data_IF_543362377112
#
_entry.id   IF_543362377112
#
_cell.length_a   1.000
_cell.length_b   1.000
_cell.length_c   1.000
_cell.angle_alpha   90.00
_cell.angle_beta   90.00
_cell.angle_gamma   90.00
#
_symmetry.space_group_name_H-M   'P 1'
#
loop_
_entity.id
_entity.type
_entity.pdbx_description
1 polymer ?
#
# COMPACT_ATOMS: atom_id res chain seq x y z
N UNK A 1 14.69 -8.37 14.80
CA UNK A 1 13.45 -8.07 15.69
C UNK A 1 12.61 -9.54 14.58
N UNK A 2 12.10 -10.12 14.91
CA UNK A 2 11.28 -11.64 14.02
C UNK A 2 10.68 -11.04 13.18
N UNK A 3 10.38 -11.03 11.99
CA UNK A 3 10.08 -10.42 10.50
C UNK A 3 9.08 -11.41 10.03
N UNK A 4 8.50 -12.41 10.89
CA UNK A 4 7.29 -13.37 10.27
C UNK A 4 6.34 -13.34 9.92
N UNK A 5 5.31 -12.26 11.11
CA UNK A 5 4.30 -11.22 10.56
C UNK A 5 4.36 -9.54 10.22
N UNK A 6 5.81 -9.34 9.59
CA UNK A 6 5.86 -8.33 9.00
C UNK A 6 5.48 -7.89 7.52
N UNK A 7 4.20 -7.05 6.42
CA UNK A 7 4.37 -7.06 5.07
C UNK A 7 4.64 -5.81 4.78
N UNK A 8 5.06 -5.61 3.71
CA UNK A 8 5.39 -4.36 3.03
C UNK A 8 4.55 -3.69 2.34
N UNK A 9 3.23 -2.86 2.69
CA UNK A 9 2.02 -2.89 2.05
C UNK A 9 2.10 -2.07 0.47
N UNK A 10 1.61 -2.28 -0.31
CA UNK A 10 1.71 -1.93 -1.61
C UNK A 10 0.24 -1.37 -2.63
N UNK A 11 0.23 -0.63 -3.26
CA UNK A 11 -0.97 -0.32 -4.04
C UNK A 11 -1.12 -1.00 -5.85
N UNK A 12 -2.47 -1.04 -6.33
CA UNK A 12 -3.71 -1.09 -5.91
C UNK A 12 -3.98 -1.69 -4.16
N UNK A 13 -4.83 -0.79 -3.50
CA UNK A 13 -5.85 -1.01 -2.26
C UNK A 13 -6.85 -1.08 -2.41
N UNK A 14 -7.93 -2.17 -2.51
CA UNK A 14 -9.36 -1.90 -2.76
C UNK A 14 -10.42 -2.09 -2.04
N UNK A 15 -11.07 -1.04 -2.01
CA UNK A 15 -12.38 -1.09 -0.63
C UNK A 15 -13.77 -0.99 -1.55
N UNK A 16 -14.28 -1.01 -0.91
CA UNK A 16 -16.07 0.15 -1.09
C UNK A 16 -15.87 1.15 -1.32
N UNK A 17 -16.23 2.02 -2.23
CA UNK A 17 -16.17 3.45 -2.53
C UNK A 17 -16.68 4.01 -1.42
N UNK A 18 -18.09 3.79 -1.27
CA UNK A 18 -19.05 4.53 -0.19
C UNK A 18 -18.22 4.25 1.25
N UNK A 19 -17.65 2.74 1.54
CA UNK A 19 -16.83 2.69 2.63
C UNK A 19 -15.10 3.46 3.24
N UNK A 20 -14.66 3.82 1.71
CA UNK A 20 -13.64 4.35 2.02
C UNK A 20 -13.97 5.73 2.11
N UNK A 21 -14.55 6.13 1.65
CA UNK A 21 -15.11 7.63 1.15
C UNK A 21 -15.51 8.46 2.85
N UNK A 22 -16.64 7.44 3.54
CA UNK A 22 -16.72 7.49 4.78
C UNK A 22 -15.72 7.60 5.88
N UNK A 23 -14.43 6.67 5.54
CA UNK A 23 -13.55 6.64 6.40
C UNK A 23 -13.08 7.65 6.67
N UNK A 24 -12.49 8.47 5.23
CA UNK A 24 -12.21 9.56 5.05
C UNK A 24 -12.74 10.83 5.71
N UNK A 25 -13.49 11.25 5.02
CA UNK A 25 -14.79 12.15 5.95
C UNK A 25 -14.35 12.12 6.86
N UNK A 26 -14.50 10.50 7.88
CA UNK A 26 -13.96 10.78 9.60
C UNK A 26 -12.90 10.84 10.03
N UNK A 27 -11.83 10.54 9.62
CA UNK A 27 -10.07 10.99 9.11
C UNK A 27 -10.19 12.64 9.81
N UNK A 28 -10.91 13.22 8.88
CA UNK A 28 -10.68 14.81 8.71
C UNK A 28 -11.19 15.38 10.38
N UNK A 29 -11.98 14.80 10.73
CA UNK A 29 -12.66 15.25 12.14
C UNK A 29 -11.87 14.42 13.86
N UNK A 30 -11.32 13.01 13.30
CA UNK A 30 -10.14 12.39 14.77
C UNK A 30 -9.09 12.93 14.54
N UNK A 31 -8.14 13.28 13.51
CA UNK A 31 -6.47 13.55 13.56
C UNK A 31 -6.20 12.02 13.93
N UNK A 32 -6.60 11.00 13.22
CA UNK A 32 -6.10 9.73 13.15
C UNK A 32 -5.44 10.44 11.50
N UNK A 33 -4.00 9.51 11.63
CA UNK A 33 -3.08 9.51 10.82
C UNK A 33 -2.66 8.14 10.85
N UNK A 34 -3.39 8.14 9.34
CA UNK A 34 -3.05 6.93 8.71
C UNK A 34 -2.04 7.03 7.65
N UNK A 35 -0.97 6.47 7.19
CA UNK A 35 -0.04 6.20 5.82
C UNK A 35 -0.67 5.82 4.50
N UNK A 36 -1.72 4.61 4.26
CA UNK A 36 -2.25 4.25 3.57
C UNK A 36 -4.06 3.98 3.62
N UNK A 37 -4.66 3.75 2.87
CA UNK A 37 -6.02 3.04 2.58
C UNK A 37 -6.47 2.37 3.77
N UNK A 38 -5.63 1.03 3.57
CA UNK A 38 -5.40 -0.18 4.68
C UNK A 38 -5.62 0.35 5.83
N UNK A 39 -4.32 1.01 6.54
CA UNK A 39 -4.35 1.48 7.80
C UNK A 39 -5.51 2.64 8.27
N UNK A 40 -6.04 2.96 7.15
CA UNK A 40 -7.17 4.31 7.82
C UNK A 40 -8.48 2.74 7.67
N UNK A 41 -8.48 1.77 6.97
CA UNK A 41 -9.82 1.29 7.17
C UNK A 41 -9.93 0.09 8.18
N UNK A 42 -8.52 -0.40 8.60
CA UNK A 42 -8.25 -0.72 9.69
C UNK A 42 -8.81 0.01 11.33
N UNK A 43 -8.06 1.30 10.98
CA UNK A 43 -8.67 2.18 12.42
C UNK A 43 -10.26 2.40 12.52
N UNK A 44 -11.26 2.49 11.44
CA UNK A 44 -12.68 2.29 10.99
C UNK A 44 -12.89 0.58 11.19
N UNK A 45 -12.48 -0.25 12.10
CA UNK A 45 -13.00 -1.30 12.29
C UNK A 45 -13.04 -2.54 11.15
N UNK A 46 -13.09 -1.84 9.75
CA UNK A 46 -12.71 -3.38 8.48
C UNK A 46 -11.96 -4.41 8.98
N UNK A 47 -12.19 -5.26 8.40
CA UNK A 47 -11.28 -6.23 8.27
C UNK A 47 -10.60 -6.17 7.29
N UNK A 48 -9.07 -6.62 7.20
CA UNK A 48 -8.27 -6.60 5.95
C UNK A 48 -7.55 -7.95 5.76
N UNK A 49 -7.39 -8.17 4.34
CA UNK A 49 -7.31 -9.14 3.58
C UNK A 49 -5.91 -8.93 2.93
N UNK A 50 -4.76 -9.62 2.73
CA UNK A 50 -3.65 -9.44 2.61
C UNK A 50 -3.89 -10.03 0.95
N UNK A 51 -3.31 -9.90 -0.10
CA UNK A 51 -3.35 -10.06 -1.71
C UNK A 51 -1.91 -10.26 -1.90
N UNK A 52 -1.00 -11.31 -2.17
CA UNK A 52 0.65 -11.56 -2.51
C UNK A 52 0.82 -10.68 -3.54
N UNK A 53 1.65 -9.35 -3.56
CA UNK A 53 2.02 -8.70 -4.33
C UNK A 53 2.85 -8.93 -4.97
N UNK A 54 3.85 -8.26 -6.33
CA UNK A 54 5.49 -8.48 -6.45
C UNK A 54 6.19 -7.64 -5.41
N UNK A 55 7.69 -7.91 -5.61
CA UNK A 55 8.35 -7.10 -4.93
C UNK A 55 9.18 -6.68 -5.99
N UNK A 56 8.83 -6.23 -6.89
CA UNK A 56 8.77 -5.99 -8.45
C UNK A 56 7.75 -4.19 -8.36
N UNK A 57 6.71 -4.07 -7.75
CA UNK A 57 5.60 -3.36 -7.63
C UNK A 57 6.32 -2.30 -6.15
N UNK A 58 7.37 -1.49 -6.62
CA UNK A 58 8.27 -0.31 -5.75
C UNK A 58 7.74 1.32 -6.00
N UNK A 59 7.96 1.56 -4.91
CA UNK A 59 7.74 3.11 -4.63
C UNK A 59 8.68 3.70 -5.17
N UNK A 60 8.82 4.28 -6.18
CA UNK A 60 10.16 5.45 -6.42
C UNK A 60 9.63 6.25 -5.52
N UNK A 61 10.68 6.74 -4.50
CA UNK A 61 10.55 7.56 -3.40
C UNK A 61 11.89 8.23 -3.50
N UNK A 62 13.02 8.06 -3.73
CA UNK A 62 14.76 8.07 -4.11
C UNK A 62 15.07 8.35 -5.35
N UNK A 63 16.00 9.06 -5.97
CA UNK A 63 16.39 8.98 -7.43
C UNK A 63 17.13 7.70 -7.24
N UNK A 64 17.62 6.91 -6.47
CA UNK A 64 17.89 5.68 -7.17
C UNK A 64 17.24 4.54 -7.04
N UNK A 65 15.84 4.39 -6.66
CA UNK A 65 14.73 3.96 -7.06
C UNK A 65 14.72 3.77 -8.64
N UNK A 66 15.45 4.98 -9.47
CA UNK A 66 15.19 4.78 -10.91
C UNK A 66 15.80 4.20 -11.55
N UNK A 67 17.13 3.76 -11.06
CA UNK A 67 17.58 2.67 -11.91
C UNK A 67 17.38 1.29 -11.70
N UNK A 68 16.33 1.09 -10.24
CA UNK A 68 16.07 -0.46 -9.90
C UNK A 68 14.54 -0.53 -10.60
N UNK A 69 14.41 0.54 -10.84
CA UNK A 69 13.19 0.38 -12.03
C UNK A 69 13.18 0.11 -13.29
N UNK A 70 14.38 0.53 -13.92
CA UNK A 70 14.89 0.50 -15.05
C UNK A 70 15.59 -0.79 -15.43
N UNK A 71 16.34 -1.55 -14.26
CA UNK A 71 16.60 -3.06 -14.44
C UNK A 71 14.93 -3.53 -14.16
N UNK A 72 13.95 -3.69 -13.61
CA UNK A 72 12.85 -4.36 -13.23
C UNK A 72 12.45 -4.49 -14.62
N UNK A 73 12.56 -3.40 -15.41
CA UNK A 73 11.13 -3.07 -16.55
C UNK A 73 12.19 -4.01 -17.64
N UNK A 74 13.54 -3.36 -17.69
CA UNK A 74 14.19 -4.39 -18.60
C UNK A 74 14.11 -6.27 -18.19
N UNK A 75 14.07 -6.40 -17.26
CA UNK A 75 13.96 -8.12 -16.73
C UNK A 75 12.49 -8.09 -17.46
N UNK A 76 11.41 -7.47 -16.95
CA UNK A 76 10.32 -8.19 -17.21
C UNK A 76 9.97 -8.28 -19.17
N UNK A 77 10.99 -7.36 -19.87
CA UNK A 77 11.23 -7.32 -21.20
C UNK A 77 11.85 -8.43 -21.97
N UNK A 78 12.19 -9.36 -21.51
CA UNK A 78 13.10 -10.86 -21.69
C UNK A 78 12.20 -11.73 -21.38
N UNK A 79 11.09 -11.64 -20.28
CA UNK A 79 9.98 -12.45 -20.32
C UNK A 79 9.00 -12.66 -21.04
#
# INVERSE_FOLDING_TARGET
MDRSGLYAMQTPQGFRARELRSAHESALHCVQRATDDAALMERMGADIYLCEGSRDNIKLTTPFDLSLADAILERRSKE
#
